data_IF_239901288774
#
_entry.id   IF_239901288774
#
_cell.length_a   1.000
_cell.length_b   1.000
_cell.length_c   1.000
_cell.angle_alpha   90.00
_cell.angle_beta   90.00
_cell.angle_gamma   90.00
#
_symmetry.space_group_name_H-M   'P 1'
#
loop_
_entity.id
_entity.type
_entity.pdbx_description
1 polymer ?
#
# COMPACT_ATOMS: atom_id res chain seq x y z
N UNK A 1 19.31 10.54 -16.94
CA UNK A 1 19.68 10.09 -15.23
C UNK A 1 18.63 11.22 -15.48
N UNK A 2 17.21 10.94 -15.22
CA UNK A 2 16.23 12.18 -15.34
C UNK A 2 15.07 11.38 -15.63
N UNK A 3 13.76 11.64 -14.82
CA UNK A 3 13.44 12.82 -14.42
C UNK A 3 12.24 12.60 -13.08
N UNK A 4 12.80 12.94 -12.36
CA UNK A 4 12.33 12.85 -11.00
C UNK A 4 11.79 14.44 -10.68
N UNK A 5 11.66 14.79 -11.80
CA UNK A 5 10.76 16.41 -11.89
C UNK A 5 9.72 16.61 -12.73
N UNK A 6 8.45 16.25 -12.94
CA UNK A 6 7.26 16.51 -13.31
C UNK A 6 6.13 15.63 -12.36
N UNK A 7 5.45 16.32 -11.59
CA UNK A 7 4.06 15.56 -10.86
C UNK A 7 3.43 16.13 -10.23
N UNK A 8 4.21 17.50 -9.29
CA UNK A 8 3.13 18.23 -8.34
C UNK A 8 2.37 19.41 -9.27
N UNK A 9 2.56 19.62 -10.68
CA UNK A 9 1.69 20.65 -11.16
C UNK A 9 1.01 19.60 -12.46
N UNK A 10 -0.26 20.25 -12.49
CA UNK A 10 -0.94 20.37 -13.94
C UNK A 10 -1.91 18.55 -13.69
N UNK A 11 -2.84 18.21 -14.06
CA UNK A 11 -3.96 18.68 -14.30
C UNK A 11 -4.97 18.87 -13.56
N UNK A 12 -5.29 20.28 -13.28
CA UNK A 12 -6.81 19.90 -13.04
C UNK A 12 -7.42 20.13 -13.67
N UNK A 13 -8.42 19.15 -14.74
CA UNK A 13 -9.71 19.35 -15.48
C UNK A 13 -10.31 17.81 -15.56
N UNK A 14 -11.77 18.21 -15.69
CA UNK A 14 -12.71 17.34 -15.22
C UNK A 14 -13.53 16.88 -13.84
N UNK A 15 -13.71 17.83 -13.38
CA UNK A 15 -15.62 16.90 -11.98
C UNK A 15 -15.31 16.36 -10.96
N UNK A 16 -15.42 17.25 -10.09
CA UNK A 16 -15.43 16.69 -8.20
C UNK A 16 -15.55 15.37 -8.17
N UNK A 17 -14.10 15.66 -7.12
CA UNK A 17 -14.20 15.44 -5.84
C UNK A 17 -12.67 15.14 -5.32
N UNK A 18 -12.58 16.75 -4.55
CA UNK A 18 -11.21 16.96 -4.08
C UNK A 18 -11.35 16.45 -2.68
N UNK A 19 -10.86 14.92 -2.39
CA UNK A 19 -10.50 13.85 -1.33
C UNK A 19 -9.09 14.80 -1.22
N UNK A 20 -9.22 15.80 -0.11
CA UNK A 20 -7.61 15.97 0.74
C UNK A 20 -7.04 14.58 0.50
N UNK A 21 -6.37 14.30 -0.27
CA UNK A 21 -4.72 13.82 0.19
C UNK A 21 -3.84 14.08 -0.08
N UNK A 22 -3.48 14.36 1.44
CA UNK A 22 -2.47 14.63 2.51
C UNK A 22 -1.09 13.95 2.18
N UNK A 23 -0.89 14.58 0.76
CA UNK A 23 0.19 13.79 0.13
C UNK A 23 1.87 14.49 0.85
N UNK A 24 2.30 13.92 1.85
CA UNK A 24 3.51 14.45 2.45
C UNK A 24 4.27 13.40 1.51
N UNK A 25 4.71 14.51 0.28
CA UNK A 25 6.04 14.02 -1.14
C UNK A 25 6.99 13.18 0.27
N UNK A 26 7.17 11.86 0.15
CA UNK A 26 8.75 11.56 0.58
C UNK A 26 9.52 12.01 -0.37
N UNK A 27 10.23 13.24 -0.62
CA UNK A 27 11.03 13.28 -1.92
C UNK A 27 12.12 12.33 -2.39
N UNK A 28 12.04 10.92 -1.41
CA UNK A 28 12.78 9.60 -1.78
C UNK A 28 12.01 8.09 -1.74
N UNK A 29 10.58 8.26 -1.90
CA UNK A 29 10.06 7.14 -1.77
C UNK A 29 8.99 6.39 -2.26
N UNK A 30 8.11 5.61 -2.75
CA UNK A 30 6.73 5.81 -3.42
C UNK A 30 5.57 6.27 -2.49
N UNK A 31 4.92 7.16 -3.27
CA UNK A 31 3.63 7.47 -2.93
C UNK A 31 2.39 6.69 -2.53
N UNK A 32 1.48 6.88 -1.98
CA UNK A 32 -0.03 6.21 -1.32
C UNK A 32 -0.35 6.10 -2.70
N UNK A 33 -0.58 6.68 -3.31
CA UNK A 33 -1.50 6.17 -4.45
C UNK A 33 -0.67 5.28 -5.32
N UNK A 34 0.46 5.39 -5.67
CA UNK A 34 1.77 4.17 -6.51
C UNK A 34 1.50 2.31 -5.68
N UNK A 35 0.82 2.93 -4.48
CA UNK A 35 1.25 1.55 -3.34
C UNK A 35 -0.20 1.13 -3.45
N UNK A 36 -1.46 1.96 -3.12
CA UNK A 36 -2.58 1.42 -3.62
C UNK A 36 -2.56 0.54 -5.38
N UNK A 37 -2.23 1.34 -6.33
CA UNK A 37 -2.13 0.74 -7.97
C UNK A 37 -1.48 -0.57 -7.71
N UNK A 38 -0.17 -0.64 -6.96
CA UNK A 38 0.56 -1.90 -6.43
C UNK A 38 -0.22 -3.14 -6.06
N UNK A 39 -0.71 -2.58 -5.00
CA UNK A 39 -1.69 -3.58 -4.83
C UNK A 39 -3.06 -4.07 -5.08
N UNK A 40 -3.60 -2.88 -6.25
CA UNK A 40 -5.28 -3.74 -6.92
C UNK A 40 -4.85 -4.83 -6.83
N UNK A 41 -4.34 -5.52 -7.48
CA UNK A 41 -4.25 -7.10 -8.16
C UNK A 41 -4.84 -7.80 -6.68
N UNK A 42 -4.52 -7.53 -5.35
CA UNK A 42 -4.72 -7.72 -4.49
C UNK A 42 -6.16 -8.18 -3.77
N UNK A 43 -6.52 -7.33 -4.40
CA UNK A 43 -8.22 -6.67 -3.58
C UNK A 43 -8.91 -7.73 -3.59
N UNK A 44 -9.47 -8.59 -5.29
CA UNK A 44 -10.37 -9.74 -4.77
C UNK A 44 -9.71 -11.19 -3.81
N UNK A 45 -8.60 -11.23 -3.95
CA UNK A 45 -8.15 -12.01 -3.01
C UNK A 45 -8.40 -12.03 -1.15
N UNK A 46 -7.92 -10.63 -0.80
CA UNK A 46 -8.11 -9.88 0.39
C UNK A 46 -9.65 -9.63 0.82
N UNK A 47 -10.86 -9.55 -0.19
CA UNK A 47 -11.94 -9.11 -0.08
C UNK A 47 -13.03 -10.63 0.03
N UNK A 48 -12.01 -11.85 -0.27
CA UNK A 48 -13.24 -13.22 -0.04
C UNK A 48 -13.27 -13.58 -1.79
N UNK A 49 -13.52 -12.61 -2.84
CA UNK A 49 -14.49 -12.64 -4.18
C UNK A 49 -13.61 -13.74 -4.71
N UNK A 50 -12.30 -13.75 -4.96
CA UNK A 50 -11.41 -14.30 -5.60
C UNK A 50 -11.09 -15.81 -4.98
N UNK A 51 -9.94 -16.20 -5.81
CA UNK A 51 -9.25 -17.65 -5.33
C UNK A 51 -8.77 -17.90 -4.27
N UNK A 52 -8.88 -19.09 -3.46
CA UNK A 52 -8.12 -19.01 -2.39
C UNK A 52 -6.64 -18.63 -2.35
N UNK A 53 -5.73 -18.43 -2.80
CA UNK A 53 -4.76 -18.14 -3.16
C UNK A 53 -4.26 -16.65 -3.46
N UNK A 54 -3.59 -15.78 -3.38
CA UNK A 54 -3.29 -14.41 -3.92
C UNK A 54 -2.61 -14.70 -5.38
N UNK A 55 -2.85 -13.99 -5.91
CA UNK A 55 -2.47 -14.04 -7.72
C UNK A 55 -1.04 -13.61 -8.05
N UNK A 56 -0.10 -13.80 -8.84
CA UNK A 56 1.22 -13.77 -9.27
C UNK A 56 1.35 -11.94 -8.93
N UNK A 57 0.37 -11.20 -9.85
CA UNK A 57 0.84 -10.10 -9.84
C UNK A 57 0.52 -9.71 -7.96
N UNK A 58 -0.59 -10.25 -7.48
CA UNK A 58 -0.44 -9.77 -6.06
C UNK A 58 0.62 -9.93 -5.57
N UNK A 59 1.48 -10.99 -5.54
CA UNK A 59 2.47 -11.10 -4.61
C UNK A 59 3.79 -10.37 -5.26
N UNK A 60 3.66 -10.32 -6.46
CA UNK A 60 4.66 -9.21 -7.33
C UNK A 60 4.36 -7.80 -6.55
N UNK A 61 3.24 -7.18 -6.31
CA UNK A 61 3.00 -5.71 -6.01
C UNK A 61 3.52 -5.54 -4.14
N UNK A 62 3.27 -6.96 -3.84
CA UNK A 62 3.53 -6.72 -2.00
C UNK A 62 5.13 -6.98 -2.02
N UNK A 63 5.40 -7.45 -2.83
CA UNK A 63 7.10 -7.24 -2.51
C UNK A 63 7.69 -6.11 -3.26
N UNK A 64 7.15 -6.09 -4.53
CA UNK A 64 7.67 -3.86 -4.63
C UNK A 64 6.99 -3.36 -3.16
N UNK A 65 6.14 -3.45 -3.26
CA UNK A 65 6.38 -2.42 -1.89
C UNK A 65 6.88 -2.70 0.01
N UNK A 66 7.40 -3.81 -0.38
CA UNK A 66 8.37 -3.92 0.42
C UNK A 66 9.39 -3.67 0.52
N UNK A 67 10.19 -3.63 -0.86
CA UNK A 67 11.28 -3.27 -1.17
C UNK A 67 11.25 -1.38 -1.35
N UNK A 68 10.44 -0.91 -1.66
CA UNK A 68 10.49 0.46 -1.69
C UNK A 68 9.93 1.49 0.19
N UNK A 69 9.76 -0.06 0.85
CA UNK A 69 9.29 0.61 2.66
C UNK A 69 10.71 0.69 2.93
N UNK A 70 11.81 1.37 2.45
CA UNK A 70 13.31 1.48 3.01
C UNK A 70 13.35 2.13 3.97
N UNK A 71 12.41 3.64 3.99
CA UNK A 71 12.80 4.35 5.52
C UNK A 71 11.63 4.58 6.63
N UNK A 72 11.55 4.86 7.66
CA UNK A 72 10.65 4.55 8.48
C UNK A 72 9.00 5.63 8.39
N UNK A 73 9.76 6.76 7.71
CA UNK A 73 8.61 7.88 7.36
C UNK A 73 8.00 7.21 5.97
N UNK A 74 8.47 6.39 5.20
CA UNK A 74 7.32 5.69 4.14
C UNK A 74 6.88 4.72 4.29
N UNK A 75 7.64 3.95 5.83
CA UNK A 75 6.57 2.98 6.25
C UNK A 75 5.22 2.98 7.01
N UNK A 76 5.46 4.58 7.90
CA UNK A 76 4.48 4.83 8.71
C UNK A 76 3.03 5.74 7.59
N UNK A 77 3.84 6.35 6.53
CA UNK A 77 2.73 6.38 5.13
C UNK A 77 2.32 5.77 4.30
N UNK A 78 2.92 4.60 4.54
CA UNK A 78 1.99 3.24 3.59
C UNK A 78 1.35 3.05 4.82
N UNK A 79 1.52 2.49 6.03
CA UNK A 79 0.74 2.19 7.12
C UNK A 79 -0.74 3.08 6.76
N UNK A 80 -0.51 4.45 7.13
CA UNK A 80 -2.02 5.36 7.34
C UNK A 80 -2.81 5.08 6.14
N UNK A 81 -2.12 5.08 4.88
CA UNK A 81 -2.60 5.22 3.37
C UNK A 81 -2.89 3.65 3.29
N UNK A 82 -2.75 2.76 3.65
CA UNK A 82 -3.10 1.21 3.67
C UNK A 82 -4.62 1.12 4.58
N UNK A 83 -4.39 1.71 5.92
CA UNK A 83 -5.62 1.45 6.79
C UNK A 83 -6.24 2.56 6.49
N UNK A 84 -6.23 3.26 5.76
CA UNK A 84 -7.19 4.26 5.12
C UNK A 84 -7.62 4.00 3.57
N UNK A 85 -7.34 2.99 2.93
CA UNK A 85 -7.59 2.32 1.70
C UNK A 85 -8.55 0.74 2.82
N UNK A 86 -7.99 0.26 3.64
CA UNK A 86 -8.76 -1.12 4.11
C UNK A 86 -10.09 -0.38 4.97
N UNK A 87 -10.35 0.71 5.61
CA UNK A 87 -11.64 1.03 6.14
C UNK A 87 -12.61 1.24 4.99
N UNK A 88 -12.64 1.36 3.75
CA UNK A 88 -13.18 1.01 3.04
C UNK A 88 -13.85 -0.12 2.14
N UNK A 89 -13.20 -1.24 2.58
CA UNK A 89 -13.02 -2.72 2.13
C UNK A 89 -13.35 -3.44 2.90
N UNK A 90 -14.62 -4.61 3.07
CA UNK A 90 -14.96 -5.51 4.10
C UNK A 90 -13.32 -6.59 4.05
N UNK A 91 -12.23 -6.52 4.19
CA UNK A 91 -10.98 -7.25 4.20
C UNK A 91 -11.40 -8.48 5.03
N UNK A 92 -11.18 -9.34 4.32
CA UNK A 92 -10.88 -10.95 4.98
C UNK A 92 -9.50 -11.00 6.07
N UNK A 93 -9.36 -11.01 6.78
CA UNK A 93 -8.58 -10.99 8.25
C UNK A 93 -7.79 -12.29 8.06
N UNK A 94 -7.92 -13.34 7.83
CA UNK A 94 -7.13 -14.76 7.90
C UNK A 94 -7.01 -14.42 6.06
N UNK A 95 -7.24 -13.96 4.96
CA UNK A 95 -6.48 -14.01 4.20
C UNK A 95 -5.65 -12.88 3.81
N UNK A 96 -6.02 -11.68 4.68
CA UNK A 96 -4.59 -10.55 4.60
C UNK A 96 -3.41 -11.48 5.73
N UNK A 97 -3.88 -11.90 6.96
CA UNK A 97 -2.70 -13.04 7.63
C UNK A 97 -2.07 -13.85 6.84
N UNK A 98 -2.66 -14.51 5.58
CA UNK A 98 -1.78 -15.87 4.61
C UNK A 98 -0.34 -14.91 3.67
N UNK A 99 -0.84 -13.55 3.32
CA UNK A 99 0.02 -12.95 2.27
C UNK A 99 1.52 -13.38 2.39
N UNK A 100 1.88 -13.23 3.88
CA UNK A 100 3.47 -13.20 3.87
C UNK A 100 3.90 -14.40 3.40
N UNK A 101 3.03 -15.82 3.61
CA UNK A 101 2.83 -16.82 3.24
C UNK A 101 3.29 -17.48 2.02
N UNK A 102 2.17 -17.06 1.67
CA UNK A 102 2.02 -17.24 0.66
C UNK A 102 2.58 -16.79 -0.88
N UNK A 103 3.24 -15.35 -0.81
CA UNK A 103 3.67 -14.51 -1.06
C UNK A 103 5.76 -14.71 -0.99
N UNK A 104 5.89 -15.41 -0.01
CA UNK A 104 7.28 -15.42 0.15
C UNK A 104 7.89 -14.27 0.44
N UNK A 105 7.14 -13.16 1.43
CA UNK A 105 7.63 -12.14 1.90
C UNK A 105 7.98 -12.27 3.44
N UNK A 106 9.00 -11.74 3.84
CA UNK A 106 9.65 -11.40 5.14
C UNK A 106 8.99 -10.07 5.45
N UNK A 107 7.89 -9.96 5.95
CA UNK A 107 7.78 -8.55 6.28
C UNK A 107 8.00 -8.37 8.19
N UNK A 108 8.62 -7.20 7.95
CA UNK A 108 9.26 -6.85 9.68
C UNK A 108 8.03 -6.44 10.25
N UNK A 109 6.84 -6.49 10.24
CA UNK A 109 6.08 -5.74 10.78
C UNK A 109 4.37 -6.54 10.89
N UNK A 110 3.64 -6.59 11.64
CA UNK A 110 2.46 -7.45 11.58
C UNK A 110 1.57 -6.87 10.58
N UNK A 111 0.51 -7.76 9.28
CA UNK A 111 -0.35 -7.38 9.10
C UNK A 111 -1.70 -7.15 9.40
N UNK A 112 -1.60 -6.76 10.68
CA UNK A 112 -3.26 -6.77 10.82
C UNK A 112 -3.83 -5.41 10.77
N UNK A 113 -4.80 -5.46 10.68
CA UNK A 113 -5.73 -3.80 10.29
C UNK A 113 -5.98 -3.63 11.42
N UNK A 114 -5.41 -3.47 12.37
CA UNK A 114 -5.78 -3.24 13.82
C UNK A 114 -3.86 -2.80 13.68
N UNK A 115 -3.44 -2.75 13.48
CA UNK A 115 -1.87 -2.43 13.64
C UNK A 115 -1.66 -0.55 13.63
N UNK A 116 -1.45 -0.23 15.13
CA UNK A 116 -0.78 1.05 15.32
C UNK A 116 0.28 1.60 14.44
N UNK A 117 0.01 2.32 13.40
CA UNK A 117 0.97 2.70 12.69
C UNK A 117 2.23 3.72 12.88
N UNK A 118 1.67 4.34 13.89
CA UNK A 118 2.55 4.73 15.14
C UNK A 118 3.87 3.65 15.30
N UNK A 119 3.61 2.77 15.55
CA UNK A 119 4.31 1.36 16.45
C UNK A 119 5.00 0.74 15.55
N UNK A 120 4.75 1.23 13.97
CA UNK A 120 6.05 0.91 13.15
C UNK A 120 7.02 0.74 13.96
N UNK A 121 8.29 0.28 14.10
CA UNK A 121 9.72 0.32 14.43
C UNK A 121 10.74 1.60 13.68
N UNK A 122 10.77 2.18 14.46
CA UNK A 122 12.00 2.96 14.13
C UNK A 122 13.33 2.37 14.22
N UNK A 123 13.76 1.57 12.98
CA UNK A 123 15.09 1.21 13.29
C UNK A 123 15.80 2.22 12.85
#
# INVERSE_FOLDING_TARGET
MEMKLMGCWSLIVFGLVVTVLNNACPANGITCQEALMTLMPCESYLVGSGPGTPAVPCCAGVQTLVSEATSTEIRRSLCECLKKAASGMKIDPGRLKAIPEYCKVSIPVPLDPAVDCSKVPLF
#
